data_IF_561909320754
#
_entry.id   IF_561909320754
#
_cell.length_a   1.000
_cell.length_b   1.000
_cell.length_c   1.000
_cell.angle_alpha   90.00
_cell.angle_beta   90.00
_cell.angle_gamma   90.00
#
_symmetry.space_group_name_H-M   'P 1'
#
loop_
_entity.id
_entity.type
_entity.pdbx_description
1 polymer ?
#
# COMPACT_ATOMS: atom_id res chain seq x y z
N UNK A 1 17.99 11.31 14.23
CA UNK A 1 17.51 10.91 12.65
C UNK A 1 18.40 11.31 11.74
N UNK A 2 18.78 10.11 11.36
CA UNK A 2 20.12 10.29 10.20
C UNK A 2 19.03 10.27 8.78
N UNK A 3 20.22 10.01 7.56
CA UNK A 3 19.50 10.65 6.52
C UNK A 3 18.61 9.43 5.41
N UNK A 4 18.96 8.21 6.07
CA UNK A 4 18.42 7.10 5.91
C UNK A 4 16.80 7.06 6.17
N UNK A 5 16.92 7.63 7.45
CA UNK A 5 15.40 7.90 8.20
C UNK A 5 14.41 8.46 7.72
N UNK A 6 14.87 9.80 7.00
CA UNK A 6 14.72 10.70 6.63
C UNK A 6 13.53 10.19 5.52
N UNK A 7 15.09 9.67 4.24
CA UNK A 7 14.45 9.25 2.78
C UNK A 7 13.38 7.95 3.24
N UNK A 8 13.46 7.12 4.17
CA UNK A 8 12.92 6.27 4.29
C UNK A 8 11.02 6.78 4.87
N UNK A 9 10.94 8.41 5.58
CA UNK A 9 9.67 8.42 5.82
C UNK A 9 9.10 8.48 4.53
N UNK A 10 9.93 9.57 4.03
CA UNK A 10 9.14 10.61 2.29
C UNK A 10 8.83 9.29 1.77
N UNK A 11 9.45 8.01 1.54
CA UNK A 11 9.32 7.23 0.69
C UNK A 11 8.05 6.11 1.14
N UNK A 12 7.71 5.81 2.69
CA UNK A 12 6.70 5.03 2.93
C UNK A 12 5.42 6.01 3.09
N UNK A 13 5.61 7.60 3.02
CA UNK A 13 4.27 8.53 2.97
C UNK A 13 4.15 8.63 1.40
N UNK A 14 5.06 8.69 0.49
CA UNK A 14 4.59 8.87 -1.25
C UNK A 14 3.79 7.35 -1.10
N UNK A 15 4.44 6.27 -0.74
CA UNK A 15 3.89 5.07 -0.92
C UNK A 15 1.92 5.02 -0.03
N UNK A 16 1.92 5.62 0.69
CA UNK A 16 1.11 5.68 1.76
C UNK A 16 -0.20 6.71 0.22
N UNK A 17 0.97 7.77 0.08
CA UNK A 17 -0.29 8.65 -1.19
C UNK A 17 -0.87 8.24 -2.22
N UNK A 18 -0.03 7.15 -2.47
CA UNK A 18 0.00 6.16 -4.01
C UNK A 18 -1.46 5.54 -3.90
N UNK A 19 -1.27 4.65 -2.97
CA UNK A 19 -2.42 3.61 -2.31
C UNK A 19 -3.86 4.12 -2.75
N UNK A 20 -3.63 5.52 -1.51
CA UNK A 20 -4.98 6.18 -1.28
C UNK A 20 -5.71 6.79 -2.86
N UNK A 21 -4.50 7.46 -3.64
CA UNK A 21 -5.08 7.98 -4.90
C UNK A 21 -5.59 6.69 -6.22
N UNK A 22 -5.04 5.36 -5.81
CA UNK A 22 -5.19 4.32 -6.47
C UNK A 22 -6.62 3.99 -5.78
N UNK A 23 -7.02 4.00 -4.70
CA UNK A 23 -8.18 3.88 -4.14
C UNK A 23 -9.43 4.60 -4.01
N UNK A 24 -9.05 5.53 -4.21
CA UNK A 24 -9.66 7.03 -4.66
C UNK A 24 -10.49 6.98 -6.09
N UNK A 25 -9.53 6.56 -7.15
CA UNK A 25 -9.59 6.29 -8.68
C UNK A 25 -10.37 5.47 -8.69
N UNK A 26 -10.45 4.25 -8.19
CA UNK A 26 -10.37 2.76 -8.44
C UNK A 26 -9.54 2.45 -9.58
N UNK A 27 -8.14 2.92 -9.94
CA UNK A 27 -7.33 2.67 -10.62
C UNK A 27 -6.69 1.20 -10.03
N UNK A 28 -7.31 0.07 -10.06
CA UNK A 28 -6.78 -0.99 -9.93
C UNK A 28 -5.42 -1.36 -9.92
N UNK A 29 -5.16 -1.21 -11.26
CA UNK A 29 -3.74 -1.18 -12.10
C UNK A 29 -2.63 -0.44 -11.50
N UNK A 30 -3.07 0.89 -10.85
CA UNK A 30 -1.98 1.51 -10.14
C UNK A 30 -1.96 0.74 -8.43
N UNK A 31 -3.02 0.39 -8.05
CA UNK A 31 -2.74 -0.33 -6.75
C UNK A 31 -2.39 -1.16 -7.14
N UNK A 32 -2.46 -2.02 -7.88
CA UNK A 32 -1.32 -3.34 -8.05
C UNK A 32 -0.08 -3.28 -7.65
N UNK A 33 0.57 -1.72 -7.92
CA UNK A 33 2.07 -1.51 -8.16
C UNK A 33 2.61 -1.25 -6.90
N UNK A 34 1.46 -1.06 -6.00
CA UNK A 34 1.96 -0.44 -4.14
C UNK A 34 2.52 -1.71 -3.49
N UNK A 35 2.01 -2.86 -3.70
CA UNK A 35 1.99 -4.49 -3.14
C UNK A 35 3.31 -5.01 -3.72
N UNK A 36 4.08 -6.32 -2.65
CA UNK A 36 4.98 -7.49 -3.23
C UNK A 36 4.23 -8.32 -4.24
N UNK A 37 4.35 -9.01 -4.63
CA UNK A 37 3.90 -9.92 -5.37
C UNK A 37 3.46 -11.15 -3.93
N UNK A 38 4.05 -10.94 -2.90
CA UNK A 38 3.83 -11.75 -1.57
C UNK A 38 2.83 -11.38 -0.45
N UNK A 39 2.40 -10.45 -0.98
CA UNK A 39 1.81 -9.07 0.21
C UNK A 39 0.31 -10.18 0.75
N UNK A 40 0.94 -10.23 2.27
CA UNK A 40 -0.67 -10.70 2.39
C UNK A 40 -1.84 -9.51 2.89
N UNK A 41 -2.81 -9.91 2.36
CA UNK A 41 -3.89 -8.65 2.71
C UNK A 41 -5.26 -9.27 3.68
N UNK A 42 -5.28 -8.33 5.16
CA UNK A 42 -6.12 -8.71 6.09
C UNK A 42 -7.67 -7.86 6.36
N UNK A 43 -8.37 -8.06 5.57
CA UNK A 43 -9.58 -6.69 5.85
C UNK A 43 -10.10 -7.81 6.99
N UNK A 44 -10.11 -8.63 7.64
CA UNK A 44 -11.62 -9.39 8.02
C UNK A 44 -11.21 -8.43 9.52
N UNK A 45 -10.20 -7.59 10.03
CA UNK A 45 -10.59 -6.96 11.11
C UNK A 45 -12.30 -5.21 10.85
N UNK A 46 -11.83 -5.73 9.59
CA UNK A 46 -12.75 -4.11 8.92
C UNK A 46 -14.09 -5.05 8.44
N UNK A 47 -14.39 -6.07 8.56
CA UNK A 47 -15.85 -6.87 8.23
C UNK A 47 -15.37 -7.41 6.82
N UNK A 48 -14.25 -7.23 6.21
CA UNK A 48 -14.05 -7.67 4.86
C UNK A 48 -13.22 -9.12 4.60
N UNK A 49 -13.16 -9.42 3.62
CA UNK A 49 -12.44 -10.88 3.56
C UNK A 49 -10.66 -10.72 3.74
N UNK A 50 -10.33 -11.67 4.45
CA UNK A 50 -9.00 -12.04 4.01
C UNK A 50 -8.34 -12.13 2.98
N UNK A 51 -7.31 -12.13 2.50
CA UNK A 51 -6.65 -12.72 0.94
C UNK A 51 -5.22 -12.49 1.20
N UNK A 52 -4.81 -13.47 0.12
CA UNK A 52 -3.67 -13.45 -0.36
C UNK A 52 -3.40 -12.54 -2.00
N UNK A 53 -2.42 -11.57 -2.47
CA UNK A 53 -2.02 -10.83 -3.39
C UNK A 53 -1.96 -12.02 -4.37
N UNK A 54 -2.92 -11.57 -5.60
CA UNK A 54 -3.10 -12.50 -6.41
C UNK A 54 -4.52 -12.21 -7.35
#
# INVERSE_FOLDING_TARGET
MDANDLADRIAIGDLLTRYATAVDRRDWDLYRTVFTEDAHIDYTSAGGIAGTWG
#
